data_IF_744956133162
#
_entry.id   IF_744956133162
#
_cell.length_a   1.000
_cell.length_b   1.000
_cell.length_c   1.000
_cell.angle_alpha   90.00
_cell.angle_beta   90.00
_cell.angle_gamma   90.00
#
_symmetry.space_group_name_H-M   'P 1'
#
loop_
_entity.id
_entity.type
_entity.pdbx_description
1 polymer ?
#
# COMPACT_ATOMS: atom_id res chain seq x y z
N UNK A 1 -1.81 -12.69 2.89
CA UNK A 1 -0.91 -13.62 2.33
C UNK A 1 0.31 -12.78 1.48
N UNK A 2 1.34 -13.62 1.46
CA UNK A 2 2.63 -12.83 0.98
C UNK A 2 2.40 -12.86 -0.68
N UNK A 3 2.54 -11.83 -1.81
CA UNK A 3 2.68 -12.03 -2.76
C UNK A 3 4.21 -11.70 -3.39
N UNK A 4 4.27 -12.06 -4.54
CA UNK A 4 5.60 -11.86 -4.93
C UNK A 4 5.59 -10.35 -5.73
N UNK A 5 4.77 -9.75 -5.33
CA UNK A 5 4.43 -8.02 -5.94
C UNK A 5 4.87 -7.06 -4.22
N UNK A 6 5.11 -8.03 -3.36
CA UNK A 6 5.06 -7.20 -1.85
C UNK A 6 6.81 -7.03 -1.68
N UNK A 7 6.79 -5.52 -0.95
CA UNK A 7 8.13 -5.06 -0.99
C UNK A 7 8.93 -5.95 0.03
N UNK A 8 9.61 -5.97 0.20
CA UNK A 8 10.89 -6.55 1.35
C UNK A 8 11.19 -5.13 2.21
N UNK A 9 11.65 -5.77 3.76
CA UNK A 9 11.63 -5.14 4.40
C UNK A 9 13.03 -4.54 3.81
N UNK A 10 13.82 -4.42 3.52
CA UNK A 10 14.92 -3.71 3.42
C UNK A 10 14.66 -2.56 2.05
N UNK A 11 13.73 -2.89 1.29
CA UNK A 11 12.93 -2.23 0.01
C UNK A 11 11.76 -0.92 0.65
N UNK A 12 11.42 -1.80 2.12
CA UNK A 12 10.09 -0.72 2.49
C UNK A 12 11.18 0.70 3.23
N UNK A 13 12.58 0.33 4.06
CA UNK A 13 13.30 0.89 4.79
C UNK A 13 13.35 2.10 3.70
N UNK A 14 13.78 1.59 2.83
CA UNK A 14 14.41 2.78 1.52
C UNK A 14 12.91 3.80 1.26
N UNK A 15 11.90 3.39 1.17
CA UNK A 15 10.87 3.93 0.54
C UNK A 15 9.59 5.06 1.56
N UNK A 16 9.86 4.08 2.64
CA UNK A 16 9.01 4.43 3.93
C UNK A 16 9.16 6.24 4.26
N UNK A 17 10.56 6.34 4.60
CA UNK A 17 11.20 7.86 4.63
C UNK A 17 10.07 9.00 3.98
N UNK A 18 9.93 8.33 2.42
CA UNK A 18 9.69 9.55 1.57
C UNK A 18 8.17 9.80 1.69
N UNK A 19 7.47 9.21 2.77
CA UNK A 19 5.74 9.77 2.74
C UNK A 19 5.87 10.26 3.71
N UNK A 20 5.01 11.49 3.75
CA UNK A 20 4.52 12.30 4.62
C UNK A 20 4.03 11.76 5.95
N UNK A 21 4.98 12.05 7.32
CA UNK A 21 4.44 11.24 8.38
C UNK A 21 3.29 12.01 9.21
N UNK A 22 1.97 12.33 8.33
CA UNK A 22 0.51 12.79 8.59
C UNK A 22 0.96 14.08 9.42
N UNK A 23 1.34 15.32 9.22
CA UNK A 23 1.93 16.11 9.58
C UNK A 23 0.80 17.68 9.33
N UNK A 24 -0.24 16.93 8.99
CA UNK A 24 -1.17 18.53 8.50
C UNK A 24 -2.77 18.17 9.14
N UNK A 25 -3.17 19.06 9.08
CA UNK A 25 -4.61 19.37 9.41
C UNK A 25 -5.47 18.02 8.37
N UNK A 26 -6.05 17.21 8.87
CA UNK A 26 -7.12 16.13 8.08
C UNK A 26 -7.51 15.06 8.63
N UNK A 27 -7.72 14.26 8.23
CA UNK A 27 -8.07 12.72 8.66
C UNK A 27 -6.38 12.27 9.58
N UNK A 28 -6.36 11.63 10.39
CA UNK A 28 -5.34 10.81 10.28
C UNK A 28 -5.24 9.40 9.82
N UNK A 29 -3.87 9.61 8.94
CA UNK A 29 -3.71 8.19 8.07
C UNK A 29 -3.40 7.67 9.35
N UNK A 30 -4.75 5.95 8.98
CA UNK A 30 -4.63 5.10 10.06
C UNK A 30 -3.95 4.04 9.50
N UNK A 31 -3.84 3.98 8.47
CA UNK A 31 -3.69 2.54 7.28
C UNK A 31 -2.26 2.34 7.46
N UNK A 32 -1.84 0.80 6.88
CA UNK A 32 -0.70 0.62 6.77
C UNK A 32 -0.07 0.72 5.69
N UNK A 33 0.68 1.85 5.63
CA UNK A 33 1.28 2.30 4.35
C UNK A 33 2.21 1.32 3.26
N UNK A 34 2.48 0.42 4.31
CA UNK A 34 3.34 -0.73 3.45
C UNK A 34 2.33 -1.34 2.68
N UNK A 35 1.11 -2.12 3.41
CA UNK A 35 -0.04 -2.71 2.79
C UNK A 35 -0.78 -2.14 1.42
N UNK A 36 -0.72 -0.68 1.68
CA UNK A 36 -1.06 0.75 0.50
C UNK A 36 -0.53 0.18 -0.25
N UNK A 37 1.06 0.29 -0.43
CA UNK A 37 2.12 0.38 -1.54
C UNK A 37 2.40 -1.31 -2.31
N UNK A 38 1.57 -1.70 -1.39
CA UNK A 38 1.98 -3.62 -1.66
C UNK A 38 0.78 -3.97 -2.74
N UNK A 39 -0.76 -3.12 -2.18
CA UNK A 39 -1.91 -3.32 -3.30
C UNK A 39 -1.57 -2.93 -4.60
N UNK A 40 -0.99 -1.56 -4.02
CA UNK A 40 -1.13 -0.92 -5.98
C UNK A 40 0.13 -1.56 -6.69
N UNK A 41 1.16 -2.13 -5.86
CA UNK A 41 1.98 -2.97 -6.92
C UNK A 41 1.99 -3.93 -7.29
N UNK A 42 0.90 -5.05 -6.31
CA UNK A 42 -0.46 -6.13 -6.96
C UNK A 42 -0.95 -5.25 -8.21
N UNK A 43 -1.98 -4.59 -8.28
CA UNK A 43 -2.36 -3.64 -9.32
C UNK A 43 -1.80 -3.57 -10.73
N UNK A 44 -0.53 -3.02 -10.46
CA UNK A 44 0.40 -2.15 -11.48
C UNK A 44 0.93 -3.68 -12.28
N UNK A 45 1.24 -4.78 -11.56
CA UNK A 45 1.90 -5.82 -12.23
C UNK A 45 0.28 -7.11 -12.80
N UNK A 46 -0.64 -7.21 -12.04
CA UNK A 46 -1.85 -7.88 -12.47
C UNK A 46 -2.46 -7.42 -13.19
N UNK A 47 -2.80 -5.97 -13.24
CA UNK A 47 -3.08 -5.19 -13.95
C UNK A 47 -4.89 -5.55 -13.86
N UNK A 48 -5.28 -6.14 -12.82
CA UNK A 48 -6.31 -6.19 -12.16
C UNK A 48 -7.11 -4.82 -11.55
N UNK A 49 -8.40 -4.56 -12.06
CA UNK A 49 -9.81 -3.80 -11.53
C UNK A 49 -9.56 -3.45 -9.84
N UNK A 50 -9.58 -2.16 -9.71
CA UNK A 50 -9.43 -1.70 -8.56
C UNK A 50 -10.57 -2.55 -7.30
N UNK A 51 -11.40 -2.50 -7.70
CA UNK A 51 -12.77 -3.52 -7.34
C UNK A 51 -12.37 -4.81 -7.29
N UNK A 52 -11.54 -5.51 -7.69
CA UNK A 52 -10.75 -7.01 -8.04
C UNK A 52 -9.80 -6.89 -6.95
N UNK A 53 -9.16 -5.90 -6.16
CA UNK A 53 -7.93 -6.39 -5.93
C UNK A 53 -8.44 -6.74 -4.44
N UNK A 54 -7.34 -8.08 -4.10
CA UNK A 54 -7.66 -8.90 -2.78
C UNK A 54 -7.75 -8.42 -1.40
N UNK A 55 -8.68 -9.01 -1.06
CA UNK A 55 -9.18 -8.37 0.59
C UNK A 55 -8.06 -8.55 1.85
N UNK A 56 -7.26 -9.33 1.41
CA UNK A 56 -5.85 -8.82 2.00
C UNK A 56 -5.52 -7.77 2.51
N UNK A 57 -5.27 -6.68 1.11
CA UNK A 57 -4.99 -5.13 1.10
C UNK A 57 -6.05 -4.33 1.63
N UNK A 58 -5.67 -3.15 2.70
CA UNK A 58 -6.51 -2.68 2.59
C UNK A 58 -7.74 -1.75 1.25
N UNK A 59 -8.84 -1.67 1.82
CA UNK A 59 -10.00 -1.53 1.10
C UNK A 59 -9.77 -0.36 -0.30
N UNK A 60 -10.00 -1.13 -0.99
CA UNK A 60 -10.11 -0.50 -2.70
C UNK A 60 -10.02 1.37 -2.24
N UNK A 61 -11.01 1.65 -1.84
CA UNK A 61 -11.47 2.94 -1.81
C UNK A 61 -10.65 4.30 -1.10
N UNK A 62 -9.03 3.36 -0.11
CA UNK A 62 -8.47 3.64 0.46
C UNK A 62 -6.70 3.23 0.16
N UNK A 63 -6.96 2.67 -1.05
CA UNK A 63 -5.56 2.54 -2.15
C UNK A 63 -5.57 3.50 -2.84
#
# INVERSE_FOLDING_TARGET
MAYDTDVTEEQWLLIQPLFPVNIGPGRPMTLDLQMVINGIFYLVRTGCQWRNLPQDFPKWQSV
#
